data_IF_711343241681
#
_entry.id   IF_711343241681
#
_cell.length_a   1.000
_cell.length_b   1.000
_cell.length_c   1.000
_cell.angle_alpha   90.00
_cell.angle_beta   90.00
_cell.angle_gamma   90.00
#
_symmetry.space_group_name_H-M   'P 1'
#
loop_
_entity.id
_entity.type
_entity.pdbx_description
1 polymer ?
#
# COMPACT_ATOMS: atom_id res chain seq x y z
N UNK A 1 25.50 -10.78 -15.80
CA UNK A 1 27.09 -9.78 -15.10
C UNK A 1 27.17 -8.15 -16.07
N UNK A 2 27.07 -6.71 -15.63
CA UNK A 2 27.37 -5.75 -15.70
C UNK A 2 28.22 -5.47 -16.41
N UNK A 3 28.17 -5.24 -17.74
CA UNK A 3 29.52 -4.70 -18.72
C UNK A 3 29.22 -3.21 -18.71
N UNK A 4 29.86 -2.55 -18.48
CA UNK A 4 30.27 -0.83 -19.22
C UNK A 4 30.65 -0.20 -19.76
N UNK A 5 30.87 0.20 -21.15
CA UNK A 5 31.73 0.88 -22.30
C UNK A 5 31.52 2.38 -21.79
N UNK A 6 32.49 3.05 -21.75
CA UNK A 6 32.48 4.36 -21.61
C UNK A 6 33.27 5.21 -22.40
N UNK A 7 32.97 6.21 -23.26
CA UNK A 7 33.93 6.53 -24.12
C UNK A 7 34.19 8.28 -23.13
N UNK A 8 35.64 8.46 -22.87
CA UNK A 8 35.96 9.04 -21.80
C UNK A 8 36.21 10.37 -22.24
N UNK A 9 35.76 11.49 -22.19
CA UNK A 9 35.71 12.82 -22.19
C UNK A 9 35.81 14.09 -21.18
N UNK A 10 37.19 13.85 -20.32
CA UNK A 10 37.26 13.94 -18.79
C UNK A 10 37.26 13.98 -17.99
N UNK A 11 37.65 14.16 -16.55
CA UNK A 11 37.56 14.07 -15.26
C UNK A 11 36.87 15.30 -14.21
N UNK A 12 35.50 15.38 -13.89
CA UNK A 12 35.28 15.81 -12.74
C UNK A 12 33.82 15.64 -12.55
N UNK A 13 33.55 15.29 -11.30
CA UNK A 13 32.08 15.50 -10.77
C UNK A 13 31.58 13.63 -10.65
N UNK A 14 30.94 13.63 -9.44
CA UNK A 14 29.53 12.89 -8.96
C UNK A 14 29.39 11.37 -9.53
N UNK A 15 29.17 10.73 -8.57
CA UNK A 15 28.48 9.42 -8.72
C UNK A 15 27.40 9.55 -8.77
N UNK A 16 26.99 9.71 -10.70
CA UNK A 16 25.55 9.54 -10.64
C UNK A 16 24.73 8.08 -10.84
N UNK A 17 24.12 8.06 -9.84
CA UNK A 17 23.59 6.54 -9.85
C UNK A 17 22.67 6.85 -10.77
N UNK A 18 22.66 5.83 -11.95
CA UNK A 18 21.42 6.13 -13.11
C UNK A 18 20.53 4.58 -13.25
N UNK A 19 19.66 4.90 -13.08
CA UNK A 19 18.40 3.92 -13.26
C UNK A 19 17.98 3.40 -14.57
N UNK A 20 18.93 2.54 -15.47
CA UNK A 20 18.80 2.28 -17.06
C UNK A 20 17.78 1.00 -16.61
N UNK A 21 17.04 0.62 -17.48
CA UNK A 21 16.04 -0.36 -17.63
C UNK A 21 17.00 -1.23 -18.53
N UNK A 22 17.37 -2.46 -17.87
CA UNK A 22 18.18 -3.83 -18.40
C UNK A 22 18.15 -4.35 -19.62
N UNK A 23 16.13 -4.33 -20.17
CA UNK A 23 15.98 -4.71 -21.29
C UNK A 23 15.35 -3.45 -22.86
N UNK A 24 15.29 -2.30 -22.18
CA UNK A 24 15.40 -1.16 -23.10
C UNK A 24 16.45 0.22 -22.72
N UNK A 25 17.11 0.14 -21.96
CA UNK A 25 18.17 0.77 -21.58
C UNK A 25 17.53 2.83 -21.37
N UNK A 26 16.32 2.95 -20.96
CA UNK A 26 15.92 3.65 -20.69
C UNK A 26 15.84 4.18 -19.39
N UNK A 27 15.96 5.26 -18.58
CA UNK A 27 16.25 5.82 -17.40
C UNK A 27 15.00 7.04 -17.18
N UNK A 28 14.53 6.95 -15.87
CA UNK A 28 13.46 7.97 -15.64
C UNK A 28 14.34 8.96 -15.69
N UNK A 29 15.78 10.04 -15.70
CA UNK A 29 16.16 11.07 -16.44
C UNK A 29 15.75 11.25 -17.66
N UNK A 30 15.59 10.43 -18.61
CA UNK A 30 15.34 10.54 -19.91
C UNK A 30 16.60 10.41 -20.75
N UNK A 31 17.60 9.47 -20.07
CA UNK A 31 18.98 8.90 -20.94
C UNK A 31 18.54 7.87 -20.92
N UNK A 32 19.62 7.89 -22.25
CA UNK A 32 19.49 6.10 -22.57
C UNK A 32 21.26 5.72 -22.99
N UNK A 33 20.69 4.95 -22.07
CA UNK A 33 21.73 3.19 -22.00
C UNK A 33 21.62 2.49 -23.06
N UNK A 34 22.99 2.06 -24.01
CA UNK A 34 22.87 0.97 -24.53
C UNK A 34 23.04 -0.24 -23.87
N UNK A 35 21.90 -1.22 -24.70
CA UNK A 35 21.78 -2.36 -24.10
C UNK A 35 22.46 -2.98 -25.04
N UNK A 36 23.01 -4.42 -24.79
CA UNK A 36 23.93 -5.64 -25.77
C UNK A 36 23.45 -6.52 -25.34
N UNK A 37 23.33 -7.75 -26.06
CA UNK A 37 22.98 -8.64 -26.14
C UNK A 37 24.31 -9.74 -25.49
N UNK A 38 24.42 -10.35 -24.63
CA UNK A 38 25.13 -10.62 -23.86
C UNK A 38 25.05 -12.27 -23.55
N UNK A 39 25.65 -13.26 -24.35
CA UNK A 39 25.77 -14.95 -24.15
C UNK A 39 26.74 -15.64 -23.25
N UNK A 40 26.33 -16.45 -22.48
CA UNK A 40 27.53 -17.30 -22.08
C UNK A 40 27.46 -18.15 -22.16
N UNK A 41 29.03 -18.86 -22.39
CA UNK A 41 29.08 -20.24 -23.05
C UNK A 41 29.34 -20.99 -21.95
N UNK A 42 29.26 -22.50 -22.02
CA UNK A 42 29.46 -23.43 -21.44
C UNK A 42 30.95 -23.58 -20.18
N UNK A 43 32.06 -22.78 -20.88
CA UNK A 43 33.18 -22.67 -20.29
C UNK A 43 33.18 -21.47 -19.45
N UNK A 44 31.96 -19.99 -19.31
CA UNK A 44 31.81 -19.48 -18.62
C UNK A 44 32.51 -18.19 -19.28
N UNK A 45 32.56 -17.99 -20.53
CA UNK A 45 32.99 -17.00 -21.27
C UNK A 45 31.73 -16.07 -21.68
N UNK A 46 32.28 -14.89 -21.60
CA UNK A 46 31.04 -13.82 -21.52
C UNK A 46 31.31 -13.17 -22.74
N UNK A 47 30.20 -13.42 -23.82
CA UNK A 47 30.24 -12.51 -25.40
C UNK A 47 29.74 -10.94 -25.23
N UNK A 48 29.80 -10.33 -25.74
CA UNK A 48 28.73 -8.90 -25.90
C UNK A 48 28.95 -8.50 -27.08
N UNK A 49 27.87 -8.42 -28.13
CA UNK A 49 27.40 -7.95 -28.97
C UNK A 49 28.19 -6.41 -29.10
N UNK A 50 29.26 -6.40 -30.39
CA UNK A 50 29.83 -4.73 -30.19
C UNK A 50 28.48 -3.94 -30.69
N UNK A 51 28.79 -2.73 -29.62
CA UNK A 51 27.73 -1.51 -30.53
C UNK A 51 27.50 -1.20 -31.97
N UNK A 52 29.01 -0.91 -32.41
CA UNK A 52 28.75 -0.84 -33.69
C UNK A 52 29.90 -1.98 -34.64
N UNK A 53 29.38 -2.45 -36.15
CA UNK A 53 30.49 -3.36 -36.63
C UNK A 53 31.51 -2.92 -37.32
N UNK A 54 31.55 -1.72 -36.96
CA UNK A 54 33.05 -0.57 -37.76
C UNK A 54 33.71 -0.35 -36.70
N UNK A 55 33.83 -0.05 -35.52
CA UNK A 55 34.45 0.59 -34.11
C UNK A 55 34.85 -1.16 -33.45
N UNK A 56 36.42 -0.70 -32.82
CA UNK A 56 37.09 -1.30 -31.92
C UNK A 56 37.08 -1.00 -30.68
N UNK A 57 36.86 -2.05 -29.38
CA UNK A 57 36.61 -1.29 -28.63
C UNK A 57 36.84 -2.65 -27.11
N UNK A 58 37.53 -2.36 -26.57
CA UNK A 58 37.75 -2.74 -25.16
C UNK A 58 36.98 -2.83 -23.55
N UNK A 59 36.86 -4.10 -22.98
CA UNK A 59 36.20 -4.25 -22.22
C UNK A 59 37.49 -3.61 -20.82
N UNK A 60 36.29 -2.64 -20.60
CA UNK A 60 37.20 -2.13 -19.85
C UNK A 60 37.33 -2.14 -17.83
N UNK A 61 36.52 -3.11 -17.48
CA UNK A 61 36.22 -3.96 -16.30
C UNK A 61 35.07 -4.18 -16.45
N UNK A 62 34.72 -5.46 -15.66
CA UNK A 62 33.83 -6.56 -15.51
C UNK A 62 33.85 -6.38 -13.48
N UNK A 63 32.62 -6.15 -13.39
CA UNK A 63 32.57 -6.02 -11.72
C UNK A 63 31.09 -6.97 -11.44
N UNK A 64 31.41 -8.13 -10.57
CA UNK A 64 30.18 -8.63 -10.24
C UNK A 64 29.31 -7.91 -9.27
N UNK A 65 28.23 -7.65 -9.73
CA UNK A 65 26.84 -7.27 -8.77
C UNK A 65 27.17 -8.10 -7.40
N UNK A 66 27.05 -7.79 -6.27
CA UNK A 66 26.97 -9.02 -4.98
C UNK A 66 25.92 -8.89 -5.06
N UNK A 67 25.49 -10.59 -4.73
CA UNK A 67 24.07 -11.31 -4.51
C UNK A 67 23.63 -11.19 -3.15
N UNK A 68 24.26 -10.07 -2.33
CA UNK A 68 23.81 -9.65 -1.53
C UNK A 68 22.58 -8.93 -1.44
N UNK A 69 21.39 -9.95 -1.84
CA UNK A 69 20.15 -9.19 -1.57
C UNK A 69 19.78 -8.38 -0.05
N UNK A 70 19.65 -7.10 -0.13
CA UNK A 70 20.14 -6.63 1.05
C UNK A 70 18.88 -7.32 1.91
N UNK A 71 19.15 -7.74 3.02
CA UNK A 71 18.03 -7.76 4.02
C UNK A 71 17.00 -7.19 4.42
N UNK A 72 16.07 -6.82 4.50
CA UNK A 72 15.28 -6.37 4.80
C UNK A 72 15.51 -6.17 6.92
N UNK A 73 16.27 -4.49 6.94
CA UNK A 73 16.39 -3.95 8.27
C UNK A 73 15.28 -4.59 9.18
N UNK A 74 15.64 -5.59 10.29
CA UNK A 74 14.74 -6.11 11.08
C UNK A 74 13.90 -4.15 11.44
N UNK A 75 12.26 -4.81 12.01
CA UNK A 75 11.62 -4.06 12.23
C UNK A 75 12.45 -3.27 13.54
N UNK A 76 12.14 -2.00 13.95
CA UNK A 76 12.60 -1.63 15.26
C UNK A 76 12.34 -2.49 16.41
N UNK A 77 13.45 -2.82 17.42
CA UNK A 77 12.91 -3.26 18.35
C UNK A 77 11.73 -2.89 19.67
N UNK A 78 11.05 -3.26 19.92
CA UNK A 78 9.67 -2.75 20.35
C UNK A 78 10.05 -1.82 21.77
N UNK A 79 10.49 -0.70 22.21
CA UNK A 79 10.69 -0.03 23.44
C UNK A 79 9.94 1.37 23.52
N UNK A 80 9.19 1.03 23.29
CA UNK A 80 7.81 2.10 23.17
C UNK A 80 6.62 1.17 23.17
N UNK A 81 5.94 1.63 24.27
CA UNK A 81 4.32 1.35 24.40
C UNK A 81 3.32 1.85 23.41
N UNK A 82 2.08 2.11 23.12
CA UNK A 82 0.95 2.93 22.95
C UNK A 82 0.81 3.83 24.11
N UNK A 83 0.85 3.59 25.07
CA UNK A 83 0.96 4.27 26.60
C UNK A 83 1.73 5.18 26.79
N UNK A 84 2.68 4.76 26.17
CA UNK A 84 4.06 6.42 26.21
C UNK A 84 3.90 6.77 25.04
N UNK A 85 3.58 6.63 23.41
CA UNK A 85 3.15 7.53 22.38
C UNK A 85 2.21 8.36 22.99
N UNK A 86 0.86 8.45 23.83
CA UNK A 86 0.37 9.03 24.50
C UNK A 86 0.68 10.55 25.00
N UNK A 87 1.53 10.38 25.40
CA UNK A 87 2.86 11.33 26.31
C UNK A 87 2.68 12.49 24.94
N UNK A 88 2.49 13.96 25.75
CA UNK A 88 2.52 15.40 24.43
C UNK A 88 4.09 15.09 24.84
N UNK A 89 4.77 15.25 23.41
CA UNK A 89 5.97 15.03 22.73
C UNK A 89 6.53 13.65 22.80
N UNK A 90 6.12 12.51 23.18
CA UNK A 90 6.74 11.34 22.74
C UNK A 90 6.25 11.04 21.26
N UNK A 91 4.77 11.07 20.56
CA UNK A 91 4.49 10.87 19.21
C UNK A 91 5.16 12.22 18.28
N UNK A 92 6.67 11.99 17.85
CA UNK A 92 7.06 12.52 16.52
C UNK A 92 7.48 11.45 15.54
N UNK A 93 6.74 11.32 14.24
CA UNK A 93 6.87 10.69 13.40
C UNK A 93 8.65 11.04 13.06
N UNK A 94 8.62 12.63 13.00
CA UNK A 94 9.83 13.19 12.18
C UNK A 94 11.51 12.95 12.94
N UNK A 95 10.93 12.77 14.06
CA UNK A 95 12.52 12.29 15.13
C UNK A 95 13.04 10.24 14.90
N UNK A 96 12.28 9.63 14.43
CA UNK A 96 12.49 8.29 13.65
C UNK A 96 13.34 8.43 12.98
N UNK A 97 14.71 7.33 13.16
CA UNK A 97 15.66 7.26 12.03
C UNK A 97 14.69 6.46 11.26
N UNK A 98 15.59 6.91 9.71
CA UNK A 98 15.46 5.87 8.72
C UNK A 98 16.10 4.39 9.06
N UNK A 99 15.34 3.25 8.68
CA UNK A 99 15.71 1.65 8.69
C UNK A 99 17.39 1.46 8.62
N UNK A 100 18.47 0.96 9.03
CA UNK A 100 19.83 0.41 8.61
C UNK A 100 19.58 -0.93 8.50
N UNK A 101 19.58 -1.38 7.21
CA UNK A 101 20.21 -0.93 6.03
C UNK A 101 18.38 -0.44 5.59
N UNK A 102 19.16 0.34 4.58
CA UNK A 102 17.67 1.23 3.92
C UNK A 102 17.09 0.34 3.08
N UNK A 103 15.98 -0.04 2.94
CA UNK A 103 15.10 -0.91 1.96
C UNK A 103 15.60 -0.19 0.25
N UNK A 104 15.58 -1.70 -0.73
CA UNK A 104 16.33 -1.23 -2.08
C UNK A 104 14.89 -1.24 -3.24
N UNK A 105 14.18 -1.87 -2.89
CA UNK A 105 12.88 -1.74 -3.31
C UNK A 105 11.20 -1.00 -2.80
N UNK A 106 10.85 -0.59 -3.68
CA UNK A 106 9.09 -0.30 -3.05
C UNK A 106 8.83 -1.82 -2.02
N UNK A 107 8.46 -2.44 -2.65
CA UNK A 107 8.11 -3.99 -1.90
C UNK A 107 8.46 -4.22 -1.07
N UNK A 108 10.36 -4.02 -0.41
CA UNK A 108 11.06 -4.36 0.38
C UNK A 108 10.59 -3.52 1.86
N UNK A 109 10.01 -2.12 0.83
CA UNK A 109 9.74 -1.04 1.83
C UNK A 109 7.99 -1.15 2.57
N UNK A 110 7.57 -2.01 1.71
CA UNK A 110 6.04 -2.37 1.94
C UNK A 110 5.93 -3.09 3.15
N UNK A 111 6.93 -4.41 2.83
CA UNK A 111 7.24 -5.79 3.77
C UNK A 111 7.60 -5.18 5.05
N UNK A 112 8.63 -4.16 5.22
CA UNK A 112 9.16 -3.86 6.32
C UNK A 112 8.06 -3.15 7.19
N UNK A 113 7.25 -2.05 6.97
CA UNK A 113 5.79 -1.19 7.07
C UNK A 113 5.05 -2.31 7.64
N UNK A 114 4.75 -3.29 6.84
CA UNK A 114 3.85 -4.52 7.17
C UNK A 114 4.23 -5.27 8.45
N UNK A 115 5.97 -5.31 8.48
CA UNK A 115 5.88 -6.56 9.71
C UNK A 115 6.50 -5.53 10.89
N UNK A 116 5.85 -3.97 10.99
CA UNK A 116 6.02 -3.04 12.01
C UNK A 116 4.96 -3.09 13.14
N UNK A 117 5.56 -3.29 14.29
CA UNK A 117 3.89 -3.60 14.77
C UNK A 117 4.15 -1.57 15.46
N UNK A 118 4.51 -0.71 15.36
CA UNK A 118 4.92 0.54 16.11
C UNK A 118 3.75 1.37 15.10
N UNK A 119 3.13 1.89 15.28
CA UNK A 119 1.81 3.21 15.30
C UNK A 119 2.92 4.28 14.34
N UNK A 120 3.93 4.47 15.45
CA UNK A 120 4.57 5.88 15.01
C UNK A 120 5.87 5.09 13.68
N UNK A 121 6.41 4.04 13.53
CA UNK A 121 7.11 3.74 13.04
C UNK A 121 6.78 3.41 11.74
N UNK A 122 5.60 3.01 11.52
CA UNK A 122 4.81 2.93 9.77
C UNK A 122 4.42 4.19 9.60
N UNK A 123 4.06 5.15 10.12
CA UNK A 123 3.83 6.26 9.72
C UNK A 123 5.81 7.11 9.25
N UNK A 124 6.37 6.82 10.42
CA UNK A 124 7.36 7.70 9.31
C UNK A 124 8.00 6.71 8.21
N UNK A 125 7.98 5.35 7.88
CA UNK A 125 8.48 4.38 7.84
C UNK A 125 7.71 4.93 5.81
N UNK A 126 6.45 4.73 6.30
CA UNK A 126 5.62 5.02 5.15
C UNK A 126 6.29 6.56 4.46
N UNK A 127 6.42 7.70 4.87
CA UNK A 127 7.05 8.66 4.73
C UNK A 127 7.92 8.49 4.14
N UNK A 128 9.25 7.93 4.50
CA UNK A 128 10.82 7.64 3.73
C UNK A 128 10.52 6.66 2.25
N UNK A 129 9.61 5.62 2.81
CA UNK A 129 9.35 4.73 1.34
C UNK A 129 8.72 5.64 0.13
N UNK A 130 7.76 6.20 0.27
CA UNK A 130 6.88 7.80 -0.80
C UNK A 130 8.25 8.41 -1.19
N UNK A 131 8.91 8.76 -0.11
CA UNK A 131 10.05 9.71 -0.60
C UNK A 131 11.13 8.87 -1.78
N UNK A 132 11.24 7.71 -0.88
CA UNK A 132 12.46 7.00 -1.66
C UNK A 132 11.51 6.63 -3.43
N UNK A 133 10.29 6.16 -3.34
CA UNK A 133 9.52 6.38 -4.53
C UNK A 133 9.37 7.40 -5.73
N UNK A 134 8.95 8.75 -4.80
CA UNK A 134 9.73 9.83 -5.60
C UNK A 134 10.98 9.80 -6.37
N UNK A 135 11.99 9.43 -5.60
CA UNK A 135 13.55 9.55 -5.83
C UNK A 135 13.82 8.57 -7.06
N UNK A 136 12.49 7.80 -7.30
CA UNK A 136 13.11 6.83 -8.79
C UNK A 136 13.46 5.03 -8.17
N UNK A 137 12.95 4.65 -6.78
CA UNK A 137 14.11 3.46 -6.38
C UNK A 137 12.61 2.24 -7.23
N UNK A 138 13.51 1.41 -7.72
CA UNK A 138 12.82 0.48 -8.29
C UNK A 138 11.64 -0.24 -7.76
N UNK A 139 10.79 -0.55 -8.26
CA UNK A 139 9.32 -1.49 -7.53
C UNK A 139 9.90 -2.44 -6.96
N UNK A 140 10.51 -3.73 -7.14
CA UNK A 140 10.55 -5.43 -6.75
C UNK A 140 9.11 -5.64 -7.11
N UNK A 141 9.10 -6.86 -6.22
CA UNK A 141 8.23 -7.58 -6.62
C UNK A 141 8.07 -9.18 -6.80
N UNK A 142 8.89 -9.58 -7.44
CA UNK A 142 9.52 -10.76 -8.08
C UNK A 142 9.47 -10.82 -9.47
N UNK A 143 10.02 -12.31 -9.71
CA UNK A 143 10.33 -12.61 -11.48
C UNK A 143 9.98 -13.74 -11.83
N UNK A 144 9.27 -14.16 -12.93
CA UNK A 144 9.54 -15.78 -13.47
C UNK A 144 10.26 -16.05 -13.15
N UNK A 145 10.06 -17.82 -12.22
CA UNK A 145 11.28 -18.85 -12.72
C UNK A 145 10.75 -20.11 -13.35
N UNK A 146 10.37 -20.07 -14.71
CA UNK A 146 9.92 -20.76 -15.52
C UNK A 146 8.54 -20.60 -15.68
N UNK A 147 7.83 -21.54 -14.76
CA UNK A 147 5.84 -21.12 -14.53
C UNK A 147 5.63 -20.68 -13.21
N UNK A 148 6.67 -20.03 -12.55
CA UNK A 148 6.37 -20.04 -10.94
C UNK A 148 6.80 -18.48 -10.59
N UNK A 149 5.87 -17.93 -10.34
CA UNK A 149 6.48 -16.20 -9.68
C UNK A 149 6.98 -16.11 -8.66
N UNK A 150 8.28 -16.41 -8.72
CA UNK A 150 9.61 -16.20 -7.29
C UNK A 150 9.40 -14.97 -6.97
N UNK A 151 9.24 -14.63 -5.66
CA UNK A 151 9.04 -13.56 -4.43
C UNK A 151 10.37 -13.28 -3.70
N UNK A 152 11.05 -12.35 -3.44
CA UNK A 152 12.61 -12.73 -2.42
C UNK A 152 11.87 -12.81 -1.72
N UNK A 153 12.77 -13.43 -0.41
CA UNK A 153 12.09 -14.12 0.97
C UNK A 153 12.19 -12.15 1.78
N UNK A 154 12.76 -11.47 1.20
CA UNK A 154 12.80 -9.37 1.85
C UNK A 154 11.94 -8.77 0.85
N UNK A 155 10.61 -9.40 0.29
CA UNK A 155 9.30 -8.79 -0.26
C UNK A 155 8.45 -9.82 -0.33
N UNK A 156 8.32 -10.82 1.01
CA UNK A 156 6.81 -11.27 0.96
C UNK A 156 6.57 -10.74 2.29
N UNK A 157 5.32 -9.83 2.06
CA UNK A 157 4.48 -9.76 3.22
C UNK A 157 4.17 -10.70 3.80
N UNK A 158 3.58 -10.25 5.48
CA UNK A 158 3.23 -11.39 6.43
C UNK A 158 2.06 -11.52 6.38
N UNK A 159 1.16 -12.28 6.82
CA UNK A 159 -0.32 -12.87 6.21
C UNK A 159 -1.10 -11.47 7.29
N UNK A 160 -0.52 -11.58 8.59
CA UNK A 160 -1.04 -10.44 9.42
C UNK A 160 0.22 -9.01 10.14
N UNK A 161 -0.73 -8.05 9.91
CA UNK A 161 0.37 -7.28 10.41
C UNK A 161 0.51 -7.28 11.66
N UNK A 162 2.02 -7.14 12.33
CA UNK A 162 1.58 -7.01 14.16
C UNK A 162 1.37 -5.75 14.85
N UNK A 163 0.87 -5.98 15.64
CA UNK A 163 0.73 -4.79 16.79
C UNK A 163 1.37 -4.84 18.38
N UNK A 164 1.14 -3.60 18.60
CA UNK A 164 2.00 -3.53 19.92
C UNK A 164 1.09 -4.20 20.84
N UNK A 165 2.10 -5.04 21.83
CA UNK A 165 1.93 -5.83 22.68
C UNK A 165 0.29 -5.58 24.03
N UNK A 166 0.60 -4.23 24.02
CA UNK A 166 -0.32 -3.39 25.06
C UNK A 166 -1.24 -2.37 24.64
N UNK A 167 -1.33 -3.26 22.87
CA UNK A 167 -3.14 -3.04 22.29
C UNK A 167 -4.29 -4.42 23.32
N UNK A 168 -5.34 -3.34 23.63
CA UNK A 168 -6.71 -4.00 23.89
C UNK A 168 -7.11 -4.17 22.60
N UNK A 169 -6.89 -5.62 22.51
CA UNK A 169 -8.50 -6.17 21.32
C UNK A 169 -9.50 -6.60 22.08
N UNK A 170 -10.25 -6.34 21.11
CA UNK A 170 -12.04 -7.23 21.41
C UNK A 170 -12.49 -7.38 20.20
N UNK A 171 -13.55 -8.28 20.20
CA UNK A 171 -14.14 -8.92 18.97
C UNK A 171 -15.31 -8.25 18.14
N UNK A 172 -15.28 -8.14 17.20
CA UNK A 172 -16.32 -7.04 16.21
C UNK A 172 -18.01 -7.40 17.61
N UNK A 173 -18.43 -6.06 17.64
CA UNK A 173 -19.79 -6.14 18.27
C UNK A 173 -19.64 -5.91 19.92
N UNK A 174 -18.26 -6.53 20.43
CA UNK A 174 -18.00 -6.41 21.98
C UNK A 174 -17.48 -5.19 22.26
N UNK A 175 -17.03 -4.32 21.20
CA UNK A 175 -16.89 -2.50 22.09
C UNK A 175 -18.00 -1.98 22.95
N UNK A 176 -17.15 -1.22 23.43
CA UNK A 176 -18.51 -0.24 24.05
C UNK A 176 -19.09 0.65 23.07
N UNK A 177 -20.47 0.75 23.57
CA UNK A 177 -21.10 1.86 22.58
C UNK A 177 -20.10 2.95 22.43
N UNK A 178 -19.62 3.51 21.34
CA UNK A 178 -19.54 5.02 20.61
C UNK A 178 -20.69 6.30 20.83
N UNK A 179 -20.52 6.95 21.43
CA UNK A 179 -21.91 7.36 22.20
C UNK A 179 -22.33 8.31 20.83
N UNK A 180 -23.30 9.13 21.06
CA UNK A 180 -23.38 10.50 20.02
C UNK A 180 -22.61 11.54 19.71
N UNK A 181 -22.18 11.65 20.33
CA UNK A 181 -20.61 12.60 19.87
C UNK A 181 -20.80 14.08 20.44
N UNK A 182 -22.04 13.73 21.89
CA UNK A 182 -22.25 15.19 22.21
C UNK A 182 -21.15 15.40 23.53
N UNK A 183 -21.20 14.40 24.13
CA UNK A 183 -19.74 14.21 25.48
C UNK A 183 -18.71 13.99 24.78
N UNK A 184 -17.50 14.47 25.33
CA UNK A 184 -16.03 14.73 25.09
C UNK A 184 -15.84 13.35 25.40
N UNK A 185 -16.35 12.37 26.25
CA UNK A 185 -15.37 10.98 26.67
C UNK A 185 -16.59 9.95 25.04
N UNK A 186 -17.39 10.13 24.19
CA UNK A 186 -18.07 10.07 23.07
C UNK A 186 -17.08 10.59 21.91
N UNK A 187 -16.83 11.92 21.87
CA UNK A 187 -15.60 12.31 21.10
C UNK A 187 -14.41 11.28 20.89
N UNK A 188 -13.79 11.16 21.75
CA UNK A 188 -12.47 10.33 22.34
C UNK A 188 -12.79 9.09 21.62
N UNK A 189 -13.63 8.26 21.96
CA UNK A 189 -14.69 7.11 21.31
C UNK A 189 -14.07 6.75 19.79
N UNK A 190 -15.24 8.15 19.56
CA UNK A 190 -15.13 8.26 17.73
C UNK A 190 -13.86 8.61 17.30
N UNK A 191 -13.26 9.61 17.64
CA UNK A 191 -11.36 9.33 17.34
C UNK A 191 -10.52 8.41 17.28
N UNK A 192 -10.72 7.71 18.57
CA UNK A 192 -10.19 6.55 18.44
C UNK A 192 -10.30 5.35 17.75
N UNK A 193 -11.58 5.30 17.48
CA UNK A 193 -12.20 4.03 16.78
C UNK A 193 -12.23 4.82 14.72
N UNK A 194 -11.82 5.83 14.65
CA UNK A 194 -11.11 5.90 13.49
C UNK A 194 -9.54 6.30 13.16
N UNK A 195 -9.06 6.64 14.31
CA UNK A 195 -7.46 6.42 14.44
C UNK A 195 -7.14 4.79 13.74
N UNK A 196 -8.07 3.88 14.84
CA UNK A 196 -7.90 2.58 14.98
C UNK A 196 -8.07 1.94 12.54
N UNK A 197 -9.36 2.53 12.14
CA UNK A 197 -9.44 2.74 10.92
C UNK A 197 -7.86 2.83 10.40
N UNK A 198 -7.30 4.44 10.28
CA UNK A 198 -6.35 4.56 9.49
C UNK A 198 -5.39 3.73 10.09
N UNK A 199 -5.14 3.38 10.62
CA UNK A 199 -3.91 2.59 10.98
C UNK A 199 -4.13 0.73 10.12
N UNK A 200 -5.15 0.19 10.08
CA UNK A 200 -5.58 -0.26 9.17
C UNK A 200 -5.46 -0.14 8.39
N UNK A 201 -5.76 0.87 7.34
CA UNK A 201 -5.84 1.39 6.11
C UNK A 201 -4.71 1.97 5.59
N UNK A 202 -3.24 2.20 6.39
CA UNK A 202 -1.63 2.24 5.78
C UNK A 202 -1.71 1.14 5.76
N UNK A 203 -1.87 -0.13 6.75
CA UNK A 203 -1.09 -1.27 6.25
C UNK A 203 -2.12 -2.35 4.84
N UNK A 204 -3.21 -1.60 4.37
CA UNK A 204 -4.25 -2.22 2.96
C UNK A 204 -3.37 -1.53 2.15
N UNK A 205 -3.10 -0.19 2.21
CA UNK A 205 -2.65 0.75 1.14
C UNK A 205 -0.80 0.09 0.44
N UNK A 206 -0.08 -0.59 1.91
CA UNK A 206 1.21 -1.25 1.78
C UNK A 206 1.14 -2.72 1.14
N UNK A 207 -0.09 -3.26 1.48
CA UNK A 207 -0.55 -4.74 1.07
C UNK A 207 -0.72 -5.00 -0.71
N UNK A 208 -1.47 -3.83 -1.00
CA UNK A 208 -2.01 -3.99 -2.43
C UNK A 208 -0.81 -3.79 -2.82
N UNK A 209 -0.03 -2.92 -2.52
CA UNK A 209 1.42 -2.62 -3.24
C UNK A 209 2.54 -3.74 -3.21
N UNK A 210 2.21 -4.64 -2.21
CA UNK A 210 3.65 -5.28 -1.45
C UNK A 210 2.83 -6.94 -2.47
N UNK A 211 1.40 -7.17 -3.02
CA UNK A 211 1.23 -8.34 -3.25
C UNK A 211 0.59 -8.08 -4.82
N UNK A 212 0.72 -6.38 -4.86
CA UNK A 212 0.00 -6.43 -6.32
C UNK A 212 1.16 -7.06 -7.73
N UNK A 213 2.50 -7.15 -8.36
CA UNK A 213 3.29 -7.31 -8.43
C UNK A 213 2.74 -8.94 -9.21
N UNK A 214 2.77 -9.62 -7.95
CA UNK A 214 2.29 -11.27 -8.17
C UNK A 214 1.17 -11.38 -8.38
N UNK A 215 0.51 -10.70 -7.89
CA UNK A 215 -1.52 -11.07 -8.09
C UNK A 215 -1.97 -10.57 -9.92
N UNK A 216 -1.05 -9.51 -10.20
CA UNK A 216 -1.05 -8.78 -11.27
C UNK A 216 -0.82 -10.15 -12.52
N UNK A 217 0.71 -10.50 -12.26
CA UNK A 217 1.14 -11.58 -13.13
C UNK A 217 0.29 -12.40 -13.11
N UNK A 218 -0.29 -13.20 -11.84
CA UNK A 218 -1.42 -14.16 -12.24
C UNK A 218 -3.02 -13.84 -12.76
N UNK A 219 -3.06 -12.81 -12.47
CA UNK A 219 -4.56 -12.21 -13.39
C UNK A 219 -4.23 -12.19 -14.71
N UNK A 220 -2.68 -12.02 -15.57
CA UNK A 220 -2.84 -11.22 -16.61
C UNK A 220 -2.22 -12.90 -17.39
N UNK A 221 -2.45 -14.17 -16.89
CA UNK A 221 -1.88 -15.20 -17.25
C UNK A 221 -3.11 -16.09 -18.43
N UNK A 222 -2.78 -16.06 -19.59
CA UNK A 222 -3.74 -16.69 -20.46
C UNK A 222 -3.51 -18.11 -21.19
N UNK A 223 -4.44 -19.03 -21.68
CA UNK A 223 -3.92 -20.28 -22.30
C UNK A 223 -2.63 -19.76 -23.12
N UNK A 224 -2.53 -18.93 -24.11
CA UNK A 224 -1.40 -18.69 -25.02
C UNK A 224 -0.04 -17.52 -24.16
N UNK A 225 -0.95 -17.34 -23.01
CA UNK A 225 0.79 -16.62 -22.05
C UNK A 225 0.60 -16.61 -20.48
N UNK A 226 1.53 -18.28 -20.37
CA UNK A 226 1.46 -18.41 -19.11
C UNK A 226 2.48 -17.55 -18.07
N UNK A 227 3.22 -16.40 -18.81
CA UNK A 227 4.18 -15.69 -18.00
C UNK A 227 4.25 -14.64 -18.43
N UNK A 228 3.13 -13.53 -18.28
CA UNK A 228 2.52 -12.00 -18.86
C UNK A 228 4.85 -11.43 -17.96
N UNK A 229 4.99 -10.87 -18.81
CA UNK A 229 5.44 -9.45 -17.59
C UNK A 229 4.50 -9.04 -17.17
N UNK A 230 4.89 -8.49 -15.90
CA UNK A 230 4.43 -7.54 -15.01
C UNK A 230 3.67 -6.27 -15.10
N UNK A 231 2.23 -6.10 -15.89
CA UNK A 231 1.61 -5.27 -16.65
C UNK A 231 1.43 -4.00 -15.57
N UNK A 232 1.06 -4.07 -14.21
CA UNK A 232 1.04 -3.00 -13.40
C UNK A 232 2.14 -1.57 -13.52
N UNK A 233 1.31 -0.47 -14.16
CA UNK A 233 2.57 0.74 -14.61
C UNK A 233 2.85 0.94 -12.82
N UNK A 234 4.31 1.58 -13.11
CA UNK A 234 4.51 2.77 -11.83
C UNK A 234 3.19 3.73 -11.39
N UNK A 235 2.46 3.84 -12.14
CA UNK A 235 1.43 4.79 -11.77
C UNK A 235 0.60 4.21 -10.44
N UNK A 236 0.59 2.83 -10.37
CA UNK A 236 -0.42 2.22 -9.55
C UNK A 236 0.07 2.14 -8.32
N UNK A 237 1.38 1.96 -8.29
CA UNK A 237 2.59 2.16 -7.01
C UNK A 237 2.63 3.68 -6.62
N UNK A 238 2.37 4.74 -7.39
CA UNK A 238 2.33 5.77 -6.82
C UNK A 238 1.10 6.76 -6.54
N UNK A 239 0.08 6.01 -7.27
CA UNK A 239 -1.25 6.15 -6.29
C UNK A 239 -1.71 5.78 -5.18
N UNK A 240 -1.33 4.09 -4.88
CA UNK A 240 -1.26 3.80 -3.23
C UNK A 240 -0.84 3.75 -2.42
N UNK A 241 1.12 4.26 -3.19
CA UNK A 241 2.17 4.95 -2.07
C UNK A 241 1.45 6.25 -1.48
N UNK A 242 0.70 7.20 -2.32
CA UNK A 242 0.05 8.16 -1.68
C UNK A 242 -1.44 8.30 -0.92
N UNK A 243 -1.92 7.14 -1.01
CA UNK A 243 -3.10 6.76 -0.22
C UNK A 243 -2.30 6.42 0.82
N UNK A 244 -1.33 5.46 0.88
CA UNK A 244 -0.38 5.58 2.48
C UNK A 244 -0.59 6.36 3.14
N UNK A 245 0.59 7.28 2.52
CA UNK A 245 1.32 8.34 2.76
C UNK A 245 0.02 9.22 3.70
N UNK A 246 -0.76 9.54 2.50
CA UNK A 246 -2.72 10.23 3.63
C UNK A 246 -3.10 9.88 4.96
N UNK A 247 -2.96 8.29 4.65
CA UNK A 247 -3.84 7.26 6.05
C UNK A 247 -2.85 7.91 6.77
N UNK A 248 -1.15 7.51 6.55
CA UNK A 248 0.07 8.18 7.95
C UNK A 248 -0.32 9.66 8.24
N UNK A 249 -0.50 10.07 7.40
CA UNK A 249 -1.41 11.67 8.03
C UNK A 249 -2.45 11.76 8.80
N UNK A 250 -3.86 10.71 8.03
CA UNK A 250 -5.02 10.81 8.99
C UNK A 250 -4.55 10.43 10.34
N UNK A 251 -4.06 9.28 10.37
CA UNK A 251 -3.43 8.68 11.90
C UNK A 251 -2.70 9.87 12.53
N UNK A 252 -1.95 10.57 12.07
CA UNK A 252 -1.27 11.57 12.63
C UNK A 252 -1.94 12.76 13.70
N UNK A 253 -3.07 13.21 12.28
CA UNK A 253 -3.94 14.37 12.98
C UNK A 253 -4.67 13.52 14.11
N UNK A 254 -5.51 12.59 14.12
CA UNK A 254 -6.37 11.76 15.09
C UNK A 254 -5.60 11.97 16.09
N UNK A 255 -4.12 11.01 15.91
CA UNK A 255 -3.16 10.72 17.20
C UNK A 255 -3.07 11.93 18.51
N UNK A 256 -2.94 12.92 17.43
CA UNK A 256 -2.60 14.16 18.15
C UNK A 256 -4.06 14.88 18.64
N UNK A 257 -5.24 15.03 17.97
CA UNK A 257 -6.12 15.24 18.75
C UNK A 257 -6.81 14.36 19.60
N UNK A 258 -6.37 13.02 19.84
CA UNK A 258 -6.82 12.42 21.35
C UNK A 258 -5.61 12.91 22.19
N UNK A 259 -4.45 13.05 21.89
CA UNK A 259 -3.12 13.37 22.99
C UNK A 259 -3.57 15.03 23.82
N UNK A 260 -4.36 15.46 22.75
CA UNK A 260 -5.11 17.08 23.08
C UNK A 260 -6.17 16.94 23.94
N UNK A 261 -6.70 15.93 23.98
CA UNK A 261 -8.20 15.64 24.55
C UNK A 261 -7.69 14.37 26.16
N UNK A 262 -6.31 14.49 26.24
CA UNK A 262 -6.10 14.30 27.55
C UNK A 262 -6.09 12.32 27.30
N UNK A 263 -5.94 11.66 25.89
CA UNK A 263 -6.46 10.31 25.27
C UNK A 263 -5.17 10.17 24.69
N UNK A 264 -5.07 8.81 24.15
CA UNK A 264 -3.94 8.17 23.03
C UNK A 264 -4.75 7.31 22.52
N UNK A 265 -4.18 7.02 21.55
CA UNK A 265 -4.34 5.91 20.31
C UNK A 265 -3.81 4.36 21.21
N UNK A 266 -4.86 3.45 21.79
CA UNK A 266 -4.30 2.05 22.57
C UNK A 266 -5.16 2.46 23.75
N UNK A 267 -5.57 3.65 24.05
CA UNK A 267 -6.58 4.04 25.99
C UNK A 267 -7.86 3.03 25.74
N UNK A 268 -8.76 2.57 24.54
CA UNK A 268 -9.92 1.64 24.27
C UNK A 268 -9.42 1.15 23.53
N UNK A 269 -10.46 -0.30 23.84
CA UNK A 269 -9.86 -1.65 22.93
C UNK A 269 -10.64 -1.00 21.89
N UNK A 270 -9.68 -2.10 20.60
CA UNK A 270 -9.92 -1.92 19.01
C UNK A 270 -10.66 -3.29 18.39
N UNK A 271 -11.12 -3.45 17.45
CA UNK A 271 -11.29 -4.24 16.64
C UNK A 271 -10.26 -4.52 15.56
N UNK A 272 -10.37 -5.87 14.91
CA UNK A 272 -9.19 -6.03 13.52
C UNK A 272 -10.30 -6.97 12.92
N UNK A 273 -11.51 -6.15 12.94
CA UNK A 273 -12.12 -6.71 11.65
C UNK A 273 -12.28 -6.04 10.38
N UNK A 274 -11.58 -5.40 9.21
CA UNK A 274 -11.19 -4.84 8.40
C UNK A 274 -10.05 -5.66 8.10
N UNK A 275 -8.88 -6.10 8.20
CA UNK A 275 -8.04 -7.22 7.97
C UNK A 275 -8.37 -8.50 7.44
N UNK A 276 -10.06 -9.09 8.05
CA UNK A 276 -10.04 -10.13 8.05
C UNK A 276 -10.91 -9.90 6.30
N UNK A 277 -10.94 -8.79 5.65
CA UNK A 277 -11.62 -8.42 4.02
C UNK A 277 -10.38 -8.63 3.33
N UNK A 278 -8.69 -8.47 3.98
CA UNK A 278 -7.94 -8.43 3.19
C UNK A 278 -7.42 -10.08 3.32
N UNK A 279 -7.37 -10.77 4.41
CA UNK A 279 -7.44 -11.83 4.22
C UNK A 279 -8.66 -12.92 2.99
N UNK A 280 -9.30 -12.40 3.16
CA UNK A 280 -10.72 -13.07 2.09
C UNK A 280 -10.17 -12.76 0.76
N UNK A 281 -9.58 -11.53 0.24
CA UNK A 281 -8.87 -10.84 -0.58
C UNK A 281 -7.74 -11.34 -1.48
N UNK A 282 -6.89 -12.25 -0.46
CA UNK A 282 -5.81 -12.11 -0.62
C UNK A 282 -4.91 -12.63 -1.93
N UNK A 283 -5.87 -13.62 -2.77
CA UNK A 283 -5.02 -14.20 -3.74
C UNK A 283 -5.89 -13.53 -5.19
N UNK A 284 -6.80 -12.37 -5.12
CA UNK A 284 -7.00 -11.68 -5.75
C UNK A 284 -7.35 -10.66 -5.92
N UNK A 285 -6.94 -9.62 -6.85
CA UNK A 285 -6.37 -8.34 -7.35
C UNK A 285 -7.80 -7.33 -7.67
N UNK A 286 -8.63 -7.80 -8.32
CA UNK A 286 -10.00 -7.72 -8.47
C UNK A 286 -10.49 -7.25 -7.13
N UNK A 287 -10.79 -8.68 -6.53
CA UNK A 287 -11.36 -8.70 -5.55
C UNK A 287 -11.02 -7.61 -4.04
N UNK A 288 -9.82 -7.65 -4.06
CA UNK A 288 -8.87 -6.99 -3.33
C UNK A 288 -9.33 -5.31 -3.52
N UNK A 289 -9.28 -4.87 -4.94
CA UNK A 289 -9.32 -3.31 -4.86
C UNK A 289 -11.17 -3.28 -4.60
N UNK A 290 -12.02 -4.13 -4.59
CA UNK A 290 -13.34 -4.03 -5.04
C UNK A 290 -13.60 -4.07 -3.45
N UNK A 291 -13.40 -4.85 -2.41
CA UNK A 291 -13.55 -5.32 -1.34
C UNK A 291 -12.83 -4.07 -0.42
N UNK A 292 -11.38 -3.66 -0.30
CA UNK A 292 -10.83 -2.97 0.05
C UNK A 292 -10.78 -1.00 -0.56
N UNK A 293 -10.74 -1.04 -1.64
CA UNK A 293 -10.51 0.22 -1.79
C UNK A 293 -12.20 1.27 -2.32
N UNK A 294 -12.61 -0.30 -2.63
CA UNK A 294 -14.20 0.57 -3.16
C UNK A 294 -15.58 0.05 -2.54
N UNK A 295 -15.30 -0.89 -1.46
CA UNK A 295 -16.29 -0.74 -0.46
C UNK A 295 -15.81 -0.08 1.11
N UNK A 296 -14.84 -0.70 1.37
CA UNK A 296 -14.18 -0.12 2.90
C UNK A 296 -14.16 1.47 2.56
N UNK A 297 -13.47 1.86 1.78
CA UNK A 297 -12.91 3.38 1.56
C UNK A 297 -14.66 4.25 1.21
N UNK A 298 -14.91 3.88 0.37
CA UNK A 298 -16.36 4.51 0.25
C UNK A 298 -17.21 4.41 1.58
N UNK A 299 -17.21 3.33 2.49
CA UNK A 299 -17.93 3.62 3.87
C UNK A 299 -17.45 5.19 4.45
N UNK A 300 -16.65 5.22 4.43
CA UNK A 300 -15.45 6.82 4.45
C UNK A 300 -16.58 8.04 4.11
N UNK A 301 -16.67 7.91 2.96
CA UNK A 301 -17.87 8.91 1.87
C UNK A 301 -19.38 9.01 3.01
N UNK A 302 -19.25 7.78 3.21
CA UNK A 302 -20.73 8.28 3.66
C UNK A 302 -21.12 8.34 5.15
N UNK A 303 -20.17 7.69 5.81
CA UNK A 303 -20.07 8.05 7.31
C UNK A 303 -19.38 9.56 7.63
N UNK A 304 -18.40 9.88 6.96
CA UNK A 304 -17.84 11.04 7.59
C UNK A 304 -18.39 12.25 7.91
N UNK A 305 -19.20 12.30 7.08
CA UNK A 305 -20.21 13.76 6.74
C UNK A 305 -20.81 13.60 8.21
N UNK A 306 -21.48 12.78 8.24
CA UNK A 306 -22.76 12.66 9.54
C UNK A 306 -21.50 12.85 11.07
N UNK A 307 -20.32 12.01 10.85
CA UNK A 307 -19.57 12.46 11.90
C UNK A 307 -19.07 14.15 12.37
N UNK A 308 -18.30 14.38 11.07
CA UNK A 308 -18.00 15.87 11.36
C UNK A 308 -19.41 16.82 11.55
N UNK A 309 -20.50 16.31 11.08
CA UNK A 309 -21.84 17.07 11.60
C UNK A 309 -21.72 17.25 13.33
N UNK A 310 -21.61 15.60 14.08
CA UNK A 310 -22.11 16.02 15.51
C UNK A 310 -20.65 16.55 16.17
N UNK A 311 -19.31 16.52 15.93
CA UNK A 311 -18.23 17.17 15.79
C UNK A 311 -18.57 18.83 16.38
N UNK A 312 -19.09 19.37 15.33
CA UNK A 312 -19.33 20.49 14.78
C UNK A 312 -20.81 20.81 16.10
N UNK A 313 -21.63 20.23 16.30
CA UNK A 313 -22.76 20.39 16.85
C UNK A 313 -21.87 20.21 18.04
N UNK A 314 -21.15 19.95 18.51
CA UNK A 314 -20.25 19.77 20.11
C UNK A 314 -19.58 20.68 19.89
N UNK A 315 -19.69 21.90 19.01
CA UNK A 315 -18.39 23.45 19.33
C UNK A 315 -16.69 22.37 19.28
N UNK A 316 -16.58 21.53 18.84
CA UNK A 316 -15.45 20.77 18.83
C UNK A 316 -14.48 20.96 17.85
N UNK A 317 -14.08 22.51 17.10
CA UNK A 317 -13.50 22.67 15.86
C UNK A 317 -12.34 22.67 15.73
N UNK A 318 -11.50 21.99 15.84
CA UNK A 318 -10.31 21.10 16.05
C UNK A 318 -10.66 19.53 15.09
N UNK A 319 -11.14 18.79 16.06
CA UNK A 319 -11.53 18.00 15.53
C UNK A 319 -12.57 18.03 13.99
N UNK A 320 -13.31 18.75 13.94
CA UNK A 320 -14.41 19.18 13.11
C UNK A 320 -13.01 19.40 11.36
N UNK A 321 -12.04 20.39 11.82
CA UNK A 321 -10.67 20.52 10.96
C UNK A 321 -10.41 19.83 10.45
N UNK A 322 -9.88 18.00 10.74
CA UNK A 322 -9.02 17.38 11.03
C UNK A 322 -9.96 15.75 10.22
N UNK A 323 -11.46 16.00 10.82
CA UNK A 323 -12.16 15.09 10.19
C UNK A 323 -12.44 15.57 8.68
N UNK A 324 -12.38 16.98 8.45
CA UNK A 324 -12.96 17.32 7.31
C UNK A 324 -12.14 17.44 6.07
N UNK A 325 -10.24 17.47 6.53
CA UNK A 325 -8.94 17.04 5.91
C UNK A 325 -9.37 15.52 5.83
N UNK A 326 -9.17 14.30 6.26
CA UNK A 326 -9.33 12.93 5.98
C UNK A 326 -10.47 12.90 5.18
N UNK A 327 -12.13 13.23 5.21
CA UNK A 327 -13.12 13.12 4.24
C UNK A 327 -12.74 13.56 3.21
N UNK A 328 -11.47 14.88 2.75
CA UNK A 328 -11.57 15.29 1.14
C UNK A 328 -10.59 14.19 0.94
N UNK A 329 -9.91 13.80 1.19
CA UNK A 329 -8.61 13.08 0.55
C UNK A 329 -9.75 11.65 0.57
N UNK A 330 -10.21 10.87 1.45
CA UNK A 330 -10.91 9.72 0.82
C UNK A 330 -11.66 9.73 -0.80
N UNK A 331 -11.99 10.82 -1.16
CA UNK A 331 -12.61 10.97 -2.70
C UNK A 331 -11.63 10.53 -3.62
N UNK A 332 -10.51 10.91 -3.45
CA UNK A 332 -9.09 10.61 -4.41
C UNK A 332 -8.38 9.07 -3.73
N UNK A 333 -8.77 8.38 -2.99
CA UNK A 333 -8.81 6.61 -2.13
C UNK A 333 -9.55 6.33 -3.09
N UNK A 334 -10.62 6.33 -2.95
CA UNK A 334 -11.83 5.68 -3.62
C UNK A 334 -11.75 5.76 -5.07
N UNK A 335 -11.20 7.07 -5.81
CA UNK A 335 -10.82 7.18 -7.34
C UNK A 335 -9.82 6.27 -7.61
N UNK A 336 -8.58 6.07 -7.16
CA UNK A 336 -7.38 5.24 -6.65
C UNK A 336 -8.50 3.77 -7.07
N UNK A 337 -8.70 2.94 -6.47
CA UNK A 337 -8.98 2.02 -6.56
C UNK A 337 -10.63 1.66 -7.43
N UNK A 338 -10.74 2.33 -7.90
CA UNK A 338 -12.33 2.92 -9.02
C UNK A 338 -11.17 2.84 -10.60
N UNK A 339 -10.24 3.37 -10.34
CA UNK A 339 -8.96 3.64 -11.93
C UNK A 339 -8.58 2.41 -11.78
N UNK A 340 -7.79 1.89 -10.70
CA UNK A 340 -7.35 0.49 -11.04
C UNK A 340 -7.76 -0.66 -11.60
N UNK A 341 -8.98 -0.80 -11.15
CA UNK A 341 -10.16 -2.11 -11.15
C UNK A 341 -10.65 -1.78 -12.45
N UNK A 342 -10.68 -0.59 -13.18
CA UNK A 342 -11.33 -0.05 -14.68
C UNK A 342 -10.43 -0.25 -14.97
N UNK A 343 -8.77 -0.15 -15.32
CA UNK A 343 -7.42 -0.26 -15.78
C UNK A 343 -7.82 -1.93 -16.30
N UNK A 344 -7.50 -2.68 -14.82
CA UNK A 344 -7.66 -4.02 -15.31
C UNK A 344 -8.56 -4.75 -16.08
N UNK A 345 -9.93 -4.38 -15.55
CA UNK A 345 -10.98 -4.98 -16.66
C UNK A 345 -10.59 -4.49 -18.34
N UNK A 346 -10.25 -3.13 -18.07
CA UNK A 346 -9.36 -2.85 -19.82
C UNK A 346 -8.71 -3.50 -20.44
N UNK A 347 -7.25 -3.66 -19.84
CA UNK A 347 -6.66 -4.53 -19.78
C UNK A 347 -6.33 -6.34 -20.48
N UNK A 348 -8.15 -6.98 -19.80
CA UNK A 348 -8.57 -8.00 -20.15
C UNK A 348 -9.91 -7.05 -20.89
N UNK A 349 -10.19 -7.04 -22.34
CA UNK A 349 -11.30 -7.07 -23.02
C UNK A 349 -12.43 -7.97 -22.50
N UNK A 350 -11.74 -9.20 -22.58
CA UNK A 350 -12.69 -10.81 -22.70
C UNK A 350 -13.31 -10.56 -21.53
N UNK A 351 -13.25 -9.51 -20.36
CA UNK A 351 -13.80 -9.79 -18.93
C UNK A 351 -14.77 -8.90 -19.15
N UNK A 352 -15.49 -9.20 -17.95
CA UNK A 352 -16.62 -8.71 -17.60
C UNK A 352 -16.82 -7.29 -16.98
N UNK A 353 -17.92 -5.83 -17.35
CA UNK A 353 -17.26 -4.68 -17.18
C UNK A 353 -16.88 -4.37 -15.94
N UNK A 354 -16.28 -3.36 -15.66
CA UNK A 354 -15.80 -2.90 -13.98
C UNK A 354 -16.83 -3.08 -13.34
N UNK A 355 -17.85 -2.50 -13.40
CA UNK A 355 -19.33 -2.75 -12.55
C UNK A 355 -19.63 -4.03 -11.94
N UNK A 356 -19.64 -4.83 -13.48
CA UNK A 356 -19.97 -6.61 -13.25
C UNK A 356 -19.05 -7.23 -12.21
N UNK A 357 -17.42 -7.16 -12.58
CA UNK A 357 -16.48 -7.40 -11.53
C UNK A 357 -16.85 -7.24 -10.36
N UNK A 358 -17.04 -6.15 -10.07
CA UNK A 358 -16.86 -5.44 -8.27
C UNK A 358 -18.64 -5.89 -7.97
N UNK A 359 -19.76 -5.81 -8.58
CA UNK A 359 -20.54 -6.59 -7.92
C UNK A 359 -20.34 -8.19 -7.76
N UNK A 360 -20.00 -8.85 -8.89
CA UNK A 360 -19.52 -10.37 -8.60
C UNK A 360 -18.65 -10.25 -7.23
N UNK A 361 -17.52 -9.52 -7.03
CA UNK A 361 -16.76 -9.62 -6.29
C UNK A 361 -17.02 -9.31 -4.83
N UNK A 362 -18.31 -8.29 -4.35
CA UNK A 362 -18.79 -7.95 -3.69
C UNK A 362 -19.77 -9.04 -2.97
N UNK A 363 -20.42 -9.94 -4.05
CA UNK A 363 -21.52 -11.17 -3.48
C UNK A 363 -20.81 -12.11 -3.22
N UNK A 364 -19.32 -12.32 -3.74
CA UNK A 364 -18.35 -13.61 -3.26
C UNK A 364 -17.88 -13.15 -2.20
N UNK A 365 -17.20 -12.31 -1.66
CA UNK A 365 -16.14 -11.72 -0.59
C UNK A 365 -17.11 -10.81 0.46
N UNK A 366 -18.03 -10.45 0.67
CA UNK A 366 -19.01 -9.40 1.14
C UNK A 366 -19.78 -10.21 2.09
N UNK A 367 -19.87 -9.97 3.17
CA UNK A 367 -21.41 -10.09 3.90
C UNK A 367 -22.02 -9.49 3.97
N UNK A 368 -23.63 -9.79 4.07
CA UNK A 368 -24.68 -8.58 4.07
C UNK A 368 -24.39 -7.38 3.06
N UNK A 369 -25.62 -6.67 3.60
CA UNK A 369 -25.90 -5.93 2.27
C UNK A 369 -25.05 -4.31 2.62
N UNK A 370 -24.46 -3.87 1.83
CA UNK A 370 -24.06 -2.41 1.20
C UNK A 370 -25.29 -1.20 1.80
N UNK A 371 -24.52 -1.22 3.22
CA UNK A 371 -25.70 0.10 4.40
C UNK A 371 -25.60 1.50 3.83
N UNK A 372 -26.79 1.85 3.38
CA UNK A 372 -26.77 3.38 2.89
C UNK A 372 -27.04 4.02 4.35
N UNK A 373 -27.73 5.25 4.68
CA UNK A 373 -27.65 6.16 3.40
C UNK A 373 -25.88 6.37 2.48
N UNK A 374 -26.18 6.58 1.35
CA UNK A 374 -24.59 6.93 0.11
C UNK A 374 -24.65 8.21 0.13
N UNK A 375 -23.49 8.59 0.28
CA UNK A 375 -22.90 9.85 -0.40
C UNK A 375 -22.92 9.76 -1.71
N UNK A 376 -23.80 10.70 -2.18
CA UNK A 376 -23.93 10.03 -3.82
C UNK A 376 -23.11 10.65 -4.64
N UNK A 377 -23.03 12.14 -4.25
CA UNK A 377 -22.40 13.30 -4.71
C UNK A 377 -20.67 12.78 -4.80
N UNK A 378 -20.19 12.55 -3.72
CA UNK A 378 -18.85 12.46 -3.21
C UNK A 378 -18.61 10.78 -3.91
N UNK A 379 -19.27 9.90 -3.90
CA UNK A 379 -19.10 8.79 -4.46
C UNK A 379 -18.96 8.77 -5.98
N UNK A 380 -19.85 10.04 -6.85
CA UNK A 380 -19.66 10.33 -8.28
C UNK A 380 -18.60 11.11 -8.46
N UNK A 381 -18.05 11.74 -7.46
CA UNK A 381 -16.80 12.72 -7.39
C UNK A 381 -16.05 11.67 -7.48
N UNK A 382 -15.83 10.31 -7.13
CA UNK A 382 -15.00 9.04 -7.03
C UNK A 382 -15.14 8.08 -8.19
N UNK A 383 -15.86 8.50 -9.13
CA UNK A 383 -15.97 7.26 -10.82
C UNK A 383 -17.47 6.32 -9.98
N UNK A 384 -18.03 6.02 -8.62
CA UNK A 384 -18.78 5.54 -8.11
C UNK A 384 -19.77 5.72 -8.50
N UNK A 385 -20.73 5.53 -9.66
CA UNK A 385 -22.08 5.79 -9.98
C UNK A 385 -23.19 4.53 -9.29
N UNK A 386 -24.34 5.15 -9.00
CA UNK A 386 -25.53 4.39 -8.58
C UNK A 386 -25.49 2.94 -9.00
N UNK A 387 -24.52 2.35 -10.44
CA UNK A 387 -25.03 0.98 -11.11
C UNK A 387 -24.24 -0.05 -9.96
N UNK A 388 -23.09 0.65 -9.34
CA UNK A 388 -21.98 0.41 -8.59
C UNK A 388 -22.69 -0.72 -7.65
N UNK A 389 -23.21 0.24 -6.83
CA UNK A 389 -23.71 0.19 -5.12
C UNK A 389 -24.81 -0.43 -4.78
N UNK A 390 -25.98 -0.12 -5.69
CA UNK A 390 -27.56 0.25 -5.24
C UNK A 390 -27.51 -0.98 -5.58
N UNK A 391 -28.93 -1.72 -4.49
CA UNK A 391 -29.42 -3.20 -4.31
C UNK A 391 -28.11 -3.85 -4.19
N UNK A 392 -27.24 -3.68 -3.71
CA UNK A 392 -26.08 -4.70 -3.81
C UNK A 392 -25.81 -5.40 -2.57
N UNK A 393 -25.79 -6.54 -2.28
CA UNK A 393 -25.52 -7.32 -1.17
C UNK A 393 -24.50 -8.70 -1.30
N UNK A 394 -23.68 -9.00 -0.06
CA UNK A 394 -22.64 -9.77 -0.15
C UNK A 394 -23.66 -11.31 0.21
N UNK A 395 -22.75 -12.05 -0.75
CA UNK A 395 -23.54 -13.40 -0.30
C UNK A 395 -22.67 -13.95 0.53
N UNK A 396 -21.85 -13.78 0.78
CA UNK A 396 -20.69 -14.85 1.74
C UNK A 396 -21.64 -15.20 3.34
N UNK A 397 -21.55 -16.35 3.73
CA UNK A 397 -22.20 -16.56 4.77
C UNK A 397 -21.31 -16.43 5.95
N UNK A 398 -21.26 -15.67 7.08
CA UNK A 398 -20.81 -15.17 8.36
C UNK A 398 -20.25 -16.63 8.84
N UNK A 399 -19.19 -17.59 9.06
CA UNK A 399 -18.36 -18.30 9.38
C UNK A 399 -19.01 -18.11 10.79
N UNK A 400 -20.01 -18.96 11.71
CA UNK A 400 -20.46 -18.89 12.97
C UNK A 400 -19.00 -19.73 13.54
N UNK A 401 -18.26 -19.33 14.14
CA UNK A 401 -17.20 -20.05 14.83
C UNK A 401 -18.32 -20.88 16.27
N UNK A 402 -18.76 -21.99 15.94
CA UNK A 402 -19.08 -22.55 17.03
C UNK A 402 -18.10 -23.08 17.49
N UNK A 403 -17.37 -22.72 18.50
CA UNK A 403 -16.52 -23.75 19.34
C UNK A 403 -16.72 -24.43 20.36
N UNK A 404 -16.39 -25.79 19.91
CA UNK A 404 -16.90 -26.92 20.31
C UNK A 404 -15.90 -27.24 21.72
#
# INVERSE_FOLDING_TARGET
MLCYLSRVCHPNHLHQQYDFSLSTGDSSTGLRACIYDVRVDELGIVYIEPPTPESTWSCKAIQPVPSEFAAIPPPPPESTTLAQLGHIHLFDPDAVKPPDPEPQTLIAWATLILNTASPLHKIAYTRYAKNAFDRGISIGGGHWDGATWHVPANEQPPERPPRLRDEQRVEPGQQSKRGRGGSERSRIALLHALANIEQWAIDLAWDIIARGPRLSARYMQTETNQTPEMPLPRAFFADFSQVALDEAKHFTLLQQRLIEMGSFFGALPVHHGLWDSAIETAEDLCARLSIIHLVHEARGLDVNPLTIQKFRAAGDALSVESLTTIHLDEITHVSAGHRWLTYLCHVHPEHPSPVDVFRSSVRKHFVGQLKGPFNVDDRQQAGLTPQWYEGLCGEKHAERHVES
#
